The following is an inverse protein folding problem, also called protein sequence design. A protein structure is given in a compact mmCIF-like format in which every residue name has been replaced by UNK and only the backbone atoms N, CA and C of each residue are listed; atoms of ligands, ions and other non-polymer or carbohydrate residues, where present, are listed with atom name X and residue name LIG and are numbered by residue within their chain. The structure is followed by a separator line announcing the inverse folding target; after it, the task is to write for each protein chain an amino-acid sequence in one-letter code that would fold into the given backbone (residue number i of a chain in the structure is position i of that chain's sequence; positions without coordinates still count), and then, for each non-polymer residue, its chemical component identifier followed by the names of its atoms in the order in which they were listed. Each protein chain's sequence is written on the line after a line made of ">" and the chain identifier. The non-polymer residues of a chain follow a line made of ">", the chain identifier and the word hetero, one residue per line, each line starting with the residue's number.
data_IF_835691553830
#
_entry.id   IF_835691553830
#
_cell.length_a   1.000
_cell.length_b   1.000
_cell.length_c   1.000
_cell.angle_alpha   90.00
_cell.angle_beta   90.00
_cell.angle_gamma   90.00
#
_symmetry.space_group_name_H-M   'P 1'
#
loop_
_entity.id
_entity.type
_entity.pdbx_description
1 polymer ?
#
# COMPACT_ATOMS: atom_id res chain seq x y z
N UNK A 1 12.80 -1.00 5.49
CA UNK A 1 12.81 -1.51 7.01
C UNK A 1 12.32 -0.19 7.74
N UNK A 2 12.10 0.82 7.81
CA UNK A 2 11.26 1.80 8.32
C UNK A 2 9.46 1.53 8.53
N UNK A 3 9.44 1.51 7.05
CA UNK A 3 8.13 1.03 6.75
C UNK A 3 7.46 -0.41 7.39
N UNK A 4 8.70 -1.31 7.72
CA UNK A 4 8.20 -2.85 7.90
C UNK A 4 8.26 -3.07 9.26
N UNK A 5 8.85 -2.22 10.10
CA UNK A 5 8.79 -2.03 11.55
C UNK A 5 7.85 -1.33 11.82
N UNK A 6 7.33 -0.23 11.31
CA UNK A 6 5.83 0.83 11.34
C UNK A 6 4.56 -0.29 11.31
N UNK A 7 5.13 -0.82 10.16
CA UNK A 7 3.67 -1.63 9.68
C UNK A 7 3.30 -2.77 11.10
N UNK A 8 4.71 -3.56 11.21
CA UNK A 8 4.50 -4.19 12.49
C UNK A 8 3.97 -4.01 13.87
N UNK A 9 4.43 -2.60 13.84
CA UNK A 9 3.88 -1.58 15.40
C UNK A 9 2.52 -1.44 15.13
N UNK A 10 1.71 -1.17 13.91
CA UNK A 10 0.84 -0.73 13.72
C UNK A 10 0.14 -2.32 13.89
N UNK A 11 0.01 -3.18 12.96
CA UNK A 11 -0.27 -4.30 13.44
C UNK A 11 -0.57 -4.72 14.49
N UNK A 12 0.28 -4.46 15.54
CA UNK A 12 -0.14 -4.97 16.91
C UNK A 12 -1.81 -4.44 17.09
N UNK A 13 -2.70 -3.42 17.14
CA UNK A 13 -3.50 -2.67 17.03
C UNK A 13 -4.81 -3.52 16.46
N UNK A 14 -4.38 -4.36 15.69
CA UNK A 14 -5.40 -5.05 14.97
C UNK A 14 -5.88 -6.31 15.26
N UNK A 15 -7.61 -6.75 15.48
CA UNK A 15 -7.82 -8.01 15.51
C UNK A 15 -6.87 -9.67 15.53
N UNK A 16 -6.31 -9.21 14.15
CA UNK A 16 -5.65 -10.39 13.59
C UNK A 16 -4.64 -9.50 13.37
N UNK A 17 -3.30 -9.16 13.96
CA UNK A 17 -2.01 -8.78 13.74
C UNK A 17 -1.20 -9.25 12.42
N UNK A 18 -1.40 -10.80 12.51
CA UNK A 18 -0.71 -11.44 11.05
C UNK A 18 -1.38 -11.02 9.33
N UNK A 19 -2.57 -10.98 9.74
CA UNK A 19 -2.88 -10.46 8.73
C UNK A 19 -3.24 -8.83 8.26
N UNK A 20 -3.37 -8.35 9.28
CA UNK A 20 -3.33 -6.85 9.50
C UNK A 20 -1.78 -6.47 8.54
N UNK A 21 -0.49 -7.05 9.20
CA UNK A 21 0.38 -6.94 8.60
C UNK A 21 1.20 -6.93 7.38
N UNK A 22 0.58 -8.02 7.13
CA UNK A 22 0.74 -7.93 5.66
C UNK A 22 -0.35 -6.98 4.87
N UNK A 23 -1.41 -6.64 4.69
CA UNK A 23 -1.86 -5.47 4.24
C UNK A 23 -1.46 -4.12 4.66
N UNK A 24 -0.88 -4.06 5.60
CA UNK A 24 -0.25 -2.33 5.61
C UNK A 24 0.96 -2.45 5.50
N UNK A 25 1.86 -3.43 5.05
CA UNK A 25 2.92 -3.56 4.21
C UNK A 25 2.38 -3.22 3.07
N UNK A 26 1.79 -4.01 2.38
CA UNK A 26 1.33 -3.65 0.99
C UNK A 26 0.92 -2.43 0.62
N UNK A 27 -0.09 -1.75 1.56
CA UNK A 27 -0.31 -0.34 1.21
C UNK A 27 0.68 0.70 1.12
N UNK A 28 1.74 0.64 2.27
CA UNK A 28 2.79 1.30 2.76
C UNK A 28 3.83 1.21 1.39
N UNK A 29 4.03 0.01 0.80
CA UNK A 29 5.12 -0.52 -0.21
C UNK A 29 4.21 0.73 -1.67
N UNK A 30 2.71 0.33 -1.12
CA UNK A 30 2.20 1.36 -2.93
C UNK A 30 2.11 2.92 -2.81
N UNK A 31 2.22 2.62 -1.47
CA UNK A 31 2.24 4.54 -1.48
C UNK A 31 3.72 5.30 -1.77
N UNK A 32 4.80 4.54 -1.06
CA UNK A 32 5.80 4.48 -1.38
C UNK A 32 6.55 4.49 -2.62
N UNK A 33 6.60 3.42 -3.38
CA UNK A 33 6.82 2.68 -4.95
C UNK A 33 5.90 3.12 -6.00
N UNK A 34 4.54 3.55 -5.76
CA UNK A 34 3.69 3.89 -6.43
C UNK A 34 3.26 5.45 -6.61
N UNK A 35 3.16 5.55 -5.42
CA UNK A 35 2.47 7.21 -4.90
C UNK A 35 3.82 8.13 -5.09
N UNK A 36 5.03 8.22 -3.90
CA UNK A 36 5.69 8.80 -4.04
C UNK A 36 6.64 8.91 -5.11
N UNK A 37 7.25 7.96 -5.59
CA UNK A 37 8.37 7.57 -6.73
C UNK A 37 7.74 7.54 -8.01
N UNK A 38 6.57 7.43 -7.73
CA UNK A 38 5.86 7.60 -9.34
C UNK A 38 6.14 6.53 -10.31
N UNK A 39 6.49 5.13 -9.93
CA UNK A 39 6.70 4.30 -10.94
C UNK A 39 5.56 3.25 -10.71
N UNK A 40 5.21 3.13 -11.85
CA UNK A 40 3.92 2.41 -12.37
C UNK A 40 4.32 0.92 -12.26
N UNK A 41 2.95 -0.06 -12.24
CA UNK A 41 3.45 -1.07 -12.04
C UNK A 41 3.78 -1.95 -12.73
N UNK A 42 3.29 -1.47 -14.31
CA UNK A 42 3.91 -1.74 -15.78
C UNK A 42 5.64 -1.70 -15.55
N UNK A 43 6.14 -0.75 -15.15
CA UNK A 43 7.00 -0.61 -15.32
C UNK A 43 8.12 -1.57 -13.61
N UNK A 44 7.71 -1.52 -12.48
CA UNK A 44 8.47 -2.36 -11.92
C UNK A 44 8.42 -3.48 -12.42
N UNK A 45 8.03 -4.48 -12.87
CA UNK A 45 8.11 -6.02 -13.51
C UNK A 45 8.28 -5.77 -14.52
N UNK A 46 8.90 -4.64 -15.13
CA UNK A 46 9.74 -4.61 -16.12
C UNK A 46 11.22 -4.59 -15.50
N UNK A 47 11.21 -4.03 -14.61
CA UNK A 47 12.81 -3.29 -14.10
C UNK A 47 13.11 -4.65 -13.47
N UNK A 48 12.31 -4.93 -12.76
CA UNK A 48 12.54 -6.60 -12.09
C UNK A 48 12.92 -7.50 -12.71
N UNK A 49 12.22 -7.70 -13.91
CA UNK A 49 12.68 -8.51 -15.09
C UNK A 49 14.02 -8.38 -15.57
N UNK A 50 14.53 -7.47 -15.54
CA UNK A 50 16.39 -6.83 -15.87
C UNK A 50 16.71 -6.23 -15.29
N UNK A 51 16.10 -6.68 -13.64
CA UNK A 51 17.22 -6.78 -12.58
C UNK A 51 17.60 -5.27 -12.68
N UNK A 52 17.21 -4.61 -13.14
CA UNK A 52 17.10 -2.82 -12.52
C UNK A 52 16.50 -2.13 -11.83
N UNK A 53 15.62 -2.98 -10.53
CA UNK A 53 14.41 -2.39 -9.90
C UNK A 53 15.19 -1.60 -8.92
N UNK A 54 15.72 -2.38 -8.12
CA UNK A 54 16.74 -1.51 -7.09
C UNK A 54 17.92 -0.03 -7.33
N UNK A 55 18.17 -0.20 -8.80
CA UNK A 55 18.80 1.13 -9.50
C UNK A 55 17.95 2.59 -9.63
N UNK A 56 16.55 1.64 -9.91
CA UNK A 56 16.01 2.96 -10.37
C UNK A 56 15.30 3.69 -9.11
N UNK A 57 15.01 2.90 -8.30
CA UNK A 57 14.15 3.39 -6.72
C UNK A 57 15.69 4.01 -6.04
N UNK A 58 16.46 3.57 -6.22
CA UNK A 58 17.73 4.36 -5.48
C UNK A 58 17.88 5.66 -6.66
N UNK A 59 17.76 5.73 -8.07
CA UNK A 59 18.11 6.90 -8.42
C UNK A 59 16.60 7.85 -8.67
N UNK A 60 15.36 7.24 -8.04
CA UNK A 60 14.38 8.33 -7.55
C UNK A 60 14.44 8.82 -6.02
N UNK A 61 15.02 8.07 -5.53
CA UNK A 61 14.89 8.90 -4.06
C UNK A 61 16.16 9.77 -4.16
N UNK A 62 17.08 9.25 -4.80
CA UNK A 62 17.93 10.64 -4.63
C UNK A 62 17.70 11.99 -5.57
N UNK A 63 16.51 11.83 -6.41
CA UNK A 63 15.32 12.80 -7.31
C UNK A 63 15.19 13.76 -6.07
N UNK A 64 15.68 15.08 -6.14
CA UNK A 64 14.50 15.87 -4.62
C UNK A 64 13.47 16.13 -5.03
N UNK A 65 12.75 16.10 -6.38
CA UNK A 65 11.44 15.83 -7.08
C UNK A 65 10.55 14.81 -6.16
N UNK A 66 11.26 13.48 -5.98
CA UNK A 66 10.16 12.30 -5.28
C UNK A 66 10.96 11.67 -3.96
N UNK A 67 12.55 11.99 -3.85
CA UNK A 67 12.94 12.19 -2.39
C UNK A 67 12.67 12.65 -1.42
N UNK A 68 11.66 13.53 -1.78
CA UNK A 68 11.27 14.82 -0.91
C UNK A 68 10.02 14.29 -0.32
N UNK A 69 9.38 13.72 -0.98
CA UNK A 69 8.32 13.43 -0.75
C UNK A 69 8.07 12.58 0.53
N UNK A 70 6.76 12.43 1.11
CA UNK A 70 6.24 11.92 2.74
C UNK A 70 5.50 10.77 2.37
N UNK A 71 5.35 10.25 3.29
CA UNK A 71 4.01 9.23 3.45
C UNK A 71 3.28 9.87 4.84
N UNK A 72 2.22 9.74 4.83
CA UNK A 72 1.76 10.11 6.36
C UNK A 72 0.55 9.36 6.28
N UNK A 73 0.68 8.48 7.76
CA UNK A 73 0.24 7.45 8.54
C UNK A 73 -0.74 7.72 9.15
N UNK A 74 -2.22 7.67 9.38
CA UNK A 74 -2.88 7.92 10.52
C UNK A 74 -3.47 6.55 11.07
N UNK A 75 -3.76 6.87 12.80
CA UNK A 75 -4.03 4.95 12.99
C UNK A 75 -5.04 5.53 14.00
N UNK A 76 -6.92 5.45 13.41
CA UNK A 76 -7.58 6.18 14.33
C UNK A 76 -8.76 4.32 15.16
N UNK A 77 -8.89 4.15 16.49
CA UNK A 77 -9.56 3.30 17.19
C UNK A 77 -10.51 3.92 18.15
N UNK A 78 -11.70 3.31 17.21
CA UNK A 78 -13.28 3.43 18.12
C UNK A 78 -13.87 1.94 18.59
N UNK A 79 -14.49 2.25 19.48
CA UNK A 79 -15.24 0.99 20.47
C UNK A 79 -16.10 0.15 19.02
N UNK A 80 -15.85 0.15 17.74
CA UNK A 80 -16.89 -0.67 16.56
C UNK A 80 -15.59 -0.86 15.44
N UNK A 81 -14.43 -0.22 14.88
CA UNK A 81 -13.16 -0.65 14.86
C UNK A 81 -12.11 0.25 14.61
N UNK A 82 -11.21 -0.08 14.06
CA UNK A 82 -9.92 0.09 13.88
C UNK A 82 -9.59 0.46 12.44
N UNK A 83 -8.87 1.77 12.08
CA UNK A 83 -8.90 2.48 11.26
C UNK A 83 -7.14 2.91 10.76
N UNK A 84 -6.93 2.69 9.60
CA UNK A 84 -5.56 3.11 9.41
C UNK A 84 -5.65 3.90 7.94
N UNK A 85 -5.16 5.36 7.96
CA UNK A 85 -5.24 6.51 6.54
C UNK A 85 -3.43 6.37 6.29
N UNK A 86 -3.66 6.59 5.23
CA UNK A 86 -1.88 6.15 4.44
C UNK A 86 -2.62 7.02 3.18
N UNK A 87 -1.49 8.16 3.16
CA UNK A 87 -1.49 9.36 2.29
C UNK A 87 0.08 9.63 1.72
N UNK A 88 -0.22 9.52 0.45
CA UNK A 88 1.15 9.67 -0.29
C UNK A 88 0.96 10.95 -1.32
N UNK A 89 2.41 11.87 -1.35
CA UNK A 89 2.38 13.00 -2.71
C UNK A 89 2.60 12.80 -3.65
N UNK A 90 2.21 11.47 -4.05
CA UNK A 90 2.10 11.08 -5.52
C UNK A 90 0.43 11.97 -6.05
N UNK A 91 0.63 11.92 -7.38
CA UNK A 91 -0.40 12.21 -8.13
C UNK A 91 -1.83 11.29 -7.82
N UNK A 92 -1.54 10.15 -7.78
CA UNK A 92 -2.26 8.85 -7.51
C UNK A 92 -2.68 8.50 -8.42
N UNK A 93 -3.96 6.95 -8.80
CA UNK A 93 -3.42 6.22 -9.95
C UNK A 93 -4.87 5.90 -10.16
N UNK A 94 -5.04 4.96 -10.56
CA UNK A 94 -6.62 4.26 -10.96
C UNK A 94 -6.61 2.98 -10.32
N UNK A 95 -7.04 3.37 -8.93
CA UNK A 95 -6.95 1.94 -7.87
C UNK A 95 -7.92 1.29 -8.15
N UNK A 96 -9.41 1.55 -8.65
CA UNK A 96 -10.61 0.46 -9.03
C UNK A 96 -10.13 -0.26 -9.87
N UNK A 97 -9.28 -0.48 -10.61
CA UNK A 97 -8.30 -1.65 -11.74
C UNK A 97 -8.05 -2.39 -10.80
N UNK A 98 -6.93 -2.20 -9.43
CA UNK A 98 -6.57 -2.93 -8.36
C UNK A 98 -7.05 -3.89 -7.23
N UNK A 99 -8.46 -3.14 -6.84
CA UNK A 99 -9.07 -3.72 -6.03
C UNK A 99 -9.12 -5.61 -5.78
N UNK A 100 -9.30 -6.36 -7.13
CA UNK A 100 -9.65 -7.21 -7.38
C UNK A 100 -8.43 -7.74 -7.64
N UNK A 101 -8.71 -9.40 -7.93
CA UNK A 101 -7.76 -10.16 -9.02
C UNK A 101 -8.50 -10.28 -9.96
N UNK A 102 -7.41 -10.09 -11.06
CA UNK A 102 -8.29 -10.11 -12.37
C UNK A 102 -7.23 -10.78 -13.17
N UNK A 103 -7.71 -11.93 -13.62
CA UNK A 103 -7.26 -13.33 -14.66
C UNK A 103 -6.24 -12.77 -15.18
N UNK A 104 -6.75 -11.71 -15.93
CA UNK A 104 -5.76 -11.27 -17.31
C UNK A 104 -4.23 -10.76 -16.93
N UNK A 105 -4.01 -10.04 -15.82
CA UNK A 105 -2.97 -10.21 -14.49
C UNK A 105 -2.93 -11.50 -14.25
N UNK A 106 -3.16 -12.24 -14.36
CA UNK A 106 -2.38 -13.26 -13.27
C UNK A 106 -1.19 -13.69 -13.45
N UNK A 107 -0.87 -13.75 -14.59
CA UNK A 107 1.00 -14.01 -15.35
C UNK A 107 1.60 -12.50 -14.13
N UNK A 108 1.49 -11.84 -14.01
CA UNK A 108 2.51 -10.60 -13.50
C UNK A 108 2.17 -10.87 -11.74
N UNK A 109 3.49 -10.90 -11.55
CA UNK A 109 4.11 -10.79 -10.22
C UNK A 109 3.59 -9.72 -9.21
N UNK A 110 3.41 -8.59 -9.80
CA UNK A 110 3.15 -7.29 -9.16
C UNK A 110 1.56 -6.78 -9.55
N UNK A 111 1.16 -5.79 -8.44
CA UNK A 111 -0.24 -5.34 -8.51
C UNK A 111 -1.29 -6.07 -7.99
N UNK A 112 -1.28 -7.21 -7.19
CA UNK A 112 -1.80 -7.68 -6.35
C UNK A 112 -2.12 -7.45 -5.00
N UNK A 113 -0.77 -6.60 -4.63
CA UNK A 113 -1.33 -6.40 -3.18
C UNK A 113 -2.39 -5.85 -3.04
N UNK A 114 -2.88 -4.73 -3.45
CA UNK A 114 -4.22 -4.27 -3.11
C UNK A 114 -5.23 -5.35 -2.61
N UNK A 115 -5.06 -6.09 -3.84
CA UNK A 115 -6.41 -6.86 -3.64
C UNK A 115 -6.45 -7.83 -2.85
N UNK A 116 -5.25 -8.40 -2.37
CA UNK A 116 -4.88 -9.25 -1.27
C UNK A 116 -5.54 -8.79 0.01
N UNK A 117 -4.84 -7.00 0.25
CA UNK A 117 -5.25 -6.68 0.96
C UNK A 117 -6.50 -6.24 1.98
N UNK A 118 -7.31 -5.98 0.13
CA UNK A 118 -8.79 -5.95 0.53
C UNK A 118 -9.42 -6.69 0.49
N UNK A 119 -8.97 -8.10 0.21
CA UNK A 119 -9.82 -9.86 0.39
C UNK A 119 -9.29 -10.29 2.15
N UNK A 120 -8.04 -9.95 2.61
CA UNK A 120 -7.77 -10.57 3.51
C UNK A 120 -7.57 -9.74 4.78
N UNK A 121 -6.86 -8.70 4.64
CA UNK A 121 -6.45 -7.80 6.08
C UNK A 121 -7.36 -7.11 6.42
N UNK A 122 -8.05 -6.53 5.69
CA UNK A 122 -9.66 -5.35 5.88
C UNK A 122 -10.74 -5.83 5.41
N UNK A 123 -11.52 -4.96 6.23
CA UNK A 123 -13.02 -5.46 5.98
C UNK A 123 -13.48 -4.23 4.59
N UNK A 124 -12.87 -3.06 4.87
CA UNK A 124 -13.14 -2.32 3.49
C UNK A 124 -11.72 -1.44 3.68
N UNK A 125 -11.57 -0.99 2.02
CA UNK A 125 -10.43 -0.30 1.69
C UNK A 125 -11.27 0.43 1.29
N UNK A 126 -10.74 2.03 1.43
CA UNK A 126 -11.69 3.17 1.26
C UNK A 126 -10.48 3.96 0.46
N UNK A 127 -10.39 4.44 -1.32
CA UNK A 127 -9.40 5.66 -1.77
C UNK A 127 -10.24 7.18 -1.70
N UNK A 128 -9.46 7.91 -1.78
CA UNK A 128 -9.95 8.70 -2.55
C UNK A 128 -10.20 8.81 -3.66
N UNK A 129 -10.57 10.22 -4.36
CA UNK A 129 -11.13 10.11 -5.68
C UNK A 129 -9.57 10.06 -6.98
N UNK A 130 -8.44 10.91 -5.88
CA UNK A 130 -7.16 10.74 -6.31
C UNK A 130 -6.28 9.32 -6.46
N UNK A 131 -6.54 8.45 -5.68
CA UNK A 131 -5.76 7.50 -5.77
C UNK A 131 -4.45 7.49 -4.81
N UNK A 132 -4.50 8.62 -3.91
CA UNK A 132 -3.21 9.10 -3.12
C UNK A 132 -3.56 8.98 -1.99
N UNK A 133 -4.60 8.52 -1.81
CA UNK A 133 -5.12 7.92 -0.14
C UNK A 133 -5.69 6.80 0.17
N UNK A 134 -5.46 6.14 0.72
CA UNK A 134 -6.29 5.05 1.65
C UNK A 134 -6.49 4.97 2.71
N UNK A 135 -7.63 4.31 2.57
CA UNK A 135 -8.11 4.01 4.38
C UNK A 135 -8.61 2.68 4.58
N UNK A 136 -7.87 1.81 5.34
CA UNK A 136 -7.83 0.44 5.62
C UNK A 136 -8.97 0.23 7.07
N UNK A 137 -10.39 -0.23 6.67
CA UNK A 137 -10.79 -0.38 8.33
C UNK A 137 -11.08 -1.54 8.51
N UNK A 138 -11.03 -2.42 9.95
CA UNK A 138 -11.18 -3.71 10.20
C UNK A 138 -12.17 -3.12 11.51
N UNK A 139 -13.23 -3.99 11.66
CA UNK A 139 -14.45 -3.93 12.23
C UNK A 139 -14.31 -4.65 13.56
N UNK A 140 -14.29 -4.18 14.48
CA UNK A 140 -14.32 -4.94 15.80
C UNK A 140 -15.67 -6.26 15.87
N UNK A 141 -14.98 -7.68 15.94
CA UNK A 141 -16.50 -8.89 15.88
C UNK A 141 -16.63 -8.58 17.32
N UNK A 142 -18.28 -8.53 17.59
CA UNK A 142 -18.91 -8.59 18.95
C UNK A 142 -18.23 -10.54 18.99
N UNK A 143 -17.81 -10.49 20.66
CA UNK A 143 -17.50 -11.60 20.72
C UNK A 143 -18.57 -12.62 21.37
#
# INVERSE_FOLDING_TARGET
>A
EEGDNLAAFLAQFFPSPDLAITGISELFLNAVEHGNLAIPYELKSELIRVNRWKEEVERRLADPLYGRRVVTVSYRRSSESMAIRIHDEGEGFDWERYLHVDPSRATHNHGRGIAMANMMSFDELIYNDRGNEVTGIVYRRKS
#
